data_IF_623754848367
#
_entry.id   IF_623754848367
#
_cell.length_a   1.000
_cell.length_b   1.000
_cell.length_c   1.000
_cell.angle_alpha   90.00
_cell.angle_beta   90.00
_cell.angle_gamma   90.00
#
_symmetry.space_group_name_H-M   'P 1'
#
loop_
_entity.id
_entity.type
_entity.pdbx_description
1 polymer ?
2 non-polymer ?
3 water ?
#
# COMPACT_ATOMS: atom_id res chain seq x y z
N UNK A 3 -23.86 13.06 -5.79
CA UNK A 3 -23.70 11.78 -5.07
C UNK A 3 -22.16 11.58 -4.81
N UNK A 4 -21.34 10.94 -5.74
CA UNK A 4 -19.96 10.64 -5.27
C UNK A 4 -19.12 11.90 -4.99
N UNK A 5 -19.46 13.01 -5.63
CA UNK A 5 -18.65 14.22 -5.43
C UNK A 5 -18.79 14.78 -3.93
N UNK A 6 -19.91 14.49 -3.28
CA UNK A 6 -20.14 14.86 -1.90
C UNK A 6 -19.12 14.20 -1.01
N UNK A 7 -18.44 13.16 -1.44
CA UNK A 7 -17.56 12.46 -0.56
C UNK A 7 -16.24 13.10 -0.36
N UNK A 8 -15.88 14.12 -1.15
CA UNK A 8 -14.50 14.69 -0.97
C UNK A 8 -14.53 16.13 -1.34
N UNK A 9 -13.51 16.87 -0.97
CA UNK A 9 -13.36 18.28 -1.36
C UNK A 9 -11.86 18.44 -1.81
N UNK A 10 -11.53 19.52 -2.53
CA UNK A 10 -10.22 19.76 -3.17
C UNK A 10 -9.50 20.73 -2.29
N UNK A 11 -8.17 20.58 -2.12
CA UNK A 11 -7.31 21.67 -1.59
C UNK A 11 -6.79 22.48 -2.77
N UNK A 12 -7.12 23.79 -2.83
CA UNK A 12 -6.63 24.50 -4.02
C UNK A 12 -5.07 24.49 -4.24
N UNK A 13 -4.29 24.63 -3.18
CA UNK A 13 -2.82 24.63 -3.29
C UNK A 13 -2.36 23.38 -3.94
N UNK A 14 -2.80 22.22 -3.37
CA UNK A 14 -2.41 20.92 -3.92
C UNK A 14 -2.89 20.78 -5.33
N UNK A 15 -4.13 21.16 -5.62
CA UNK A 15 -4.70 21.09 -6.98
C UNK A 15 -3.94 21.98 -7.99
N UNK A 16 -3.61 23.22 -7.62
CA UNK A 16 -2.79 24.09 -8.51
C UNK A 16 -1.48 23.43 -8.84
N UNK A 17 -0.83 22.86 -7.84
CA UNK A 17 0.53 22.27 -8.06
C UNK A 17 0.38 21.07 -9.00
N UNK A 18 -0.63 20.21 -8.75
CA UNK A 18 -1.00 19.13 -9.76
C UNK A 18 -1.28 19.64 -11.19
N UNK A 19 -2.07 20.68 -11.33
CA UNK A 19 -2.43 21.14 -12.63
C UNK A 19 -1.20 21.66 -13.40
N UNK A 21 2.01 20.45 -12.72
CA UNK A 21 2.65 19.19 -13.19
C UNK A 21 2.01 18.63 -14.53
N UNK A 22 0.67 18.64 -14.62
CA UNK A 22 -0.08 18.16 -15.78
C UNK A 22 0.19 18.94 -16.97
N UNK A 23 0.29 20.25 -16.83
CA UNK A 23 0.60 21.15 -17.97
C UNK A 23 2.01 20.90 -18.51
N UNK A 24 2.98 20.61 -17.63
CA UNK A 24 4.41 20.36 -18.06
C UNK A 24 4.70 18.89 -18.49
N UNK A 25 3.87 17.92 -18.07
CA UNK A 25 4.01 16.55 -18.57
C UNK A 25 2.73 15.82 -18.98
N UNK A 26 2.60 15.70 -20.32
CA UNK A 26 1.42 15.11 -20.96
C UNK A 26 1.11 13.64 -20.53
N UNK A 27 2.11 12.76 -20.38
CA UNK A 27 1.91 11.41 -19.75
C UNK A 27 0.96 11.35 -18.50
N UNK A 28 0.93 12.40 -17.66
CA UNK A 28 0.18 12.37 -16.44
C UNK A 28 0.85 11.64 -15.27
N UNK A 29 0.15 11.51 -14.17
CA UNK A 29 0.82 11.06 -12.95
C UNK A 29 0.52 9.60 -12.53
N UNK A 30 1.35 9.01 -11.67
CA UNK A 30 0.94 7.72 -11.17
C UNK A 30 0.26 7.92 -9.83
N UNK A 32 -0.35 5.93 -6.24
CA UNK A 32 -0.29 4.73 -5.39
C UNK A 32 -1.45 4.82 -4.38
N UNK A 33 -2.14 3.69 -4.08
CA UNK A 33 -3.09 3.78 -2.99
C UNK A 33 -3.12 2.48 -2.19
N UNK A 34 -3.36 2.71 -0.91
CA UNK A 34 -3.33 1.66 0.07
C UNK A 34 -3.92 2.18 1.31
N UNK A 35 -4.92 1.45 1.78
CA UNK A 35 -5.59 1.67 3.01
C UNK A 35 -5.16 0.70 4.12
N UNK A 36 -5.41 1.17 5.33
CA UNK A 36 -5.20 0.36 6.54
C UNK A 36 -6.58 -0.28 6.90
N UNK A 37 -6.71 -1.62 6.83
CA UNK A 37 -7.84 -2.29 7.36
C UNK A 37 -8.15 -3.65 6.82
N UNK A 38 -7.41 -4.12 5.80
CA UNK A 38 -7.63 -5.46 5.20
C UNK A 38 -6.36 -6.24 5.45
N UNK A 39 -6.32 -7.47 4.99
CA UNK A 39 -5.13 -8.32 5.15
C UNK A 39 -3.90 -7.68 4.50
N UNK A 40 -2.78 -7.65 5.21
CA UNK A 40 -1.56 -7.03 4.70
C UNK A 40 -0.45 -7.73 5.50
N UNK A 41 -0.18 -8.99 5.14
CA UNK A 41 0.75 -9.87 5.79
C UNK A 41 2.07 -9.14 5.82
N UNK A 42 2.75 -9.23 6.98
CA UNK A 42 4.08 -8.70 7.05
C UNK A 42 4.06 -7.14 7.06
N UNK A 43 2.86 -6.56 7.18
CA UNK A 43 2.70 -5.06 7.09
C UNK A 43 3.38 -4.47 5.87
N UNK A 44 3.29 -5.17 4.74
CA UNK A 44 4.04 -4.90 3.59
C UNK A 44 3.54 -3.50 3.11
N UNK A 45 2.24 -3.35 2.96
CA UNK A 45 1.74 -2.05 2.46
C UNK A 45 1.90 -0.98 3.51
N UNK A 46 1.59 -1.33 4.77
CA UNK A 46 1.72 -0.36 5.83
C UNK A 46 3.14 0.28 5.96
N UNK A 47 4.19 -0.55 5.75
CA UNK A 47 5.56 -0.07 5.86
C UNK A 47 5.84 0.96 4.78
N UNK A 48 5.27 0.72 3.59
CA UNK A 48 5.56 1.57 2.46
C UNK A 48 4.85 2.92 2.69
N UNK A 49 3.58 2.83 3.14
CA UNK A 49 2.81 4.04 3.45
C UNK A 49 3.59 4.92 4.46
N UNK A 50 4.07 4.30 5.54
CA UNK A 50 4.80 4.97 6.58
C UNK A 50 6.03 5.62 6.06
N UNK A 51 6.79 4.85 5.26
CA UNK A 51 8.02 5.37 4.70
C UNK A 51 7.76 6.55 3.76
N UNK A 52 6.74 6.44 2.89
CA UNK A 52 6.48 7.56 1.99
C UNK A 52 6.13 8.88 2.80
N UNK A 53 5.14 8.78 3.67
CA UNK A 53 4.58 9.92 4.33
C UNK A 53 5.57 10.51 5.31
N UNK A 54 6.40 9.66 5.91
CA UNK A 54 7.46 10.14 6.79
C UNK A 54 8.66 10.70 6.07
N UNK A 55 9.01 10.27 4.85
CA UNK A 55 10.27 10.68 4.21
C UNK A 55 10.17 11.68 3.09
N UNK A 56 9.03 11.89 2.49
CA UNK A 56 9.06 12.59 1.24
C UNK A 56 8.20 13.82 1.51
N UNK A 57 8.41 14.90 0.73
CA UNK A 57 7.64 16.19 0.93
C UNK A 57 6.28 15.99 0.31
N UNK A 58 5.19 16.29 1.00
CA UNK A 58 3.88 16.10 0.39
C UNK A 58 2.87 17.09 1.01
N UNK A 59 1.68 17.15 0.41
CA UNK A 59 0.58 17.98 0.82
C UNK A 59 -0.73 17.45 0.26
N UNK A 60 -1.83 17.86 0.87
CA UNK A 60 -3.13 17.34 0.45
C UNK A 60 -3.58 17.97 -0.89
N UNK A 61 -4.20 17.13 -1.69
CA UNK A 61 -4.89 17.56 -2.94
C UNK A 61 -6.41 17.32 -2.84
N UNK A 62 -6.83 16.12 -2.43
CA UNK A 62 -8.25 15.91 -2.08
C UNK A 62 -8.40 15.30 -0.70
N UNK A 63 -9.43 15.71 0.06
CA UNK A 63 -9.71 15.17 1.37
C UNK A 63 -11.07 14.42 1.25
N UNK A 64 -11.10 13.14 1.57
CA UNK A 64 -12.38 12.45 1.71
C UNK A 64 -13.07 12.76 3.06
N UNK A 65 -14.38 12.55 3.12
CA UNK A 65 -15.17 12.88 4.32
C UNK A 65 -15.05 11.67 5.21
N UNK A 66 -13.96 11.53 5.94
CA UNK A 66 -13.84 10.35 6.83
C UNK A 66 -15.00 10.30 7.86
N UNK A 67 -15.64 11.41 8.20
CA UNK A 67 -16.64 11.39 9.29
C UNK A 67 -17.85 10.52 8.80
N UNK A 68 -18.02 10.44 7.50
CA UNK A 68 -19.09 9.58 6.94
C UNK A 68 -18.59 8.11 6.61
N UNK A 69 -17.31 7.95 6.39
CA UNK A 69 -16.76 6.72 5.80
C UNK A 69 -16.16 5.78 6.83
N UNK A 70 -15.82 6.28 8.04
CA UNK A 70 -15.04 5.52 8.99
C UNK A 70 -15.85 5.25 10.19
N UNK A 71 -15.97 3.97 10.57
CA UNK A 71 -16.77 3.56 11.71
C UNK A 71 -15.89 3.90 12.91
N UNK A 72 -16.31 4.83 13.77
CA UNK A 72 -15.44 5.22 14.87
C UNK A 72 -15.38 4.19 16.03
N UNK A 73 -16.44 3.46 16.30
CA UNK A 73 -16.37 2.51 17.41
C UNK A 73 -15.53 1.34 16.98
N UNK A 74 -15.51 0.98 15.71
CA UNK A 74 -14.73 -0.21 15.29
C UNK A 74 -13.24 0.12 15.33
N UNK A 75 -12.83 1.30 14.92
CA UNK A 75 -11.41 1.55 15.01
C UNK A 75 -11.23 2.97 15.54
N UNK A 76 -11.01 3.14 16.80
CA UNK A 76 -11.22 4.32 17.56
C UNK A 76 -9.97 5.24 17.42
N UNK A 77 -10.08 6.35 16.73
CA UNK A 77 -8.93 7.25 16.60
C UNK A 77 -8.41 7.77 17.95
N UNK A 78 -7.09 7.97 18.05
CA UNK A 78 -6.43 8.31 19.26
C UNK A 78 -6.57 9.76 19.65
N UNK A 79 -7.03 10.02 20.89
CA UNK A 79 -6.88 11.35 21.47
C UNK A 79 -5.61 11.41 22.25
N UNK A 80 -5.02 12.60 22.32
CA UNK A 80 -3.92 12.69 23.23
C UNK A 80 -4.25 13.49 24.50
N UNK A 81 -3.82 12.93 25.63
CA UNK A 81 -4.08 13.44 26.97
C UNK A 81 -2.79 14.04 27.47
N UNK A 82 -2.86 15.27 27.94
CA UNK A 82 -1.68 15.97 28.33
C UNK A 82 -2.05 16.88 29.47
N UNK A 83 -1.36 16.66 30.59
CA UNK A 83 -1.74 17.14 31.91
C UNK A 83 -2.82 16.17 32.48
N UNK A 84 -4.12 16.26 32.19
CA UNK A 84 -5.23 17.02 32.74
C UNK A 84 -6.37 17.22 31.72
N UNK A 85 -6.08 17.11 30.44
CA UNK A 85 -7.07 17.38 29.43
C UNK A 85 -6.72 16.86 28.04
N UNK A 86 -7.68 16.82 27.10
CA UNK A 86 -7.35 16.43 25.74
C UNK A 86 -6.54 17.54 25.00
N UNK A 87 -5.36 17.19 24.51
CA UNK A 87 -4.51 18.21 23.87
C UNK A 87 -4.50 18.06 22.32
N UNK A 88 -4.98 16.95 21.83
CA UNK A 88 -4.87 16.70 20.43
C UNK A 88 -5.71 15.44 20.08
N UNK A 89 -5.83 15.20 18.79
CA UNK A 89 -6.74 14.20 18.28
C UNK A 89 -6.13 13.72 16.93
N UNK A 90 -5.93 12.41 16.68
CA UNK A 90 -5.49 11.94 15.37
C UNK A 90 -6.73 11.66 14.46
N UNK A 91 -7.06 12.59 13.57
CA UNK A 91 -8.25 12.36 12.70
C UNK A 91 -7.94 11.16 11.84
N UNK A 92 -8.96 10.34 11.55
CA UNK A 92 -8.74 9.13 10.73
C UNK A 92 -8.87 9.56 9.24
N UNK A 93 -7.93 10.37 8.78
CA UNK A 93 -8.07 10.99 7.47
C UNK A 93 -7.85 10.06 6.31
N UNK A 94 -8.58 10.33 5.23
CA UNK A 94 -8.40 9.60 4.00
C UNK A 94 -8.13 10.69 2.95
N UNK A 95 -6.94 10.68 2.35
CA UNK A 95 -6.53 11.86 1.58
C UNK A 95 -5.78 11.39 0.35
N UNK A 96 -5.97 12.10 -0.78
CA UNK A 96 -5.04 12.02 -1.91
C UNK A 96 -4.05 13.16 -1.76
N UNK A 97 -2.79 12.76 -1.61
CA UNK A 97 -1.63 13.66 -1.47
C UNK A 97 -0.79 13.71 -2.77
N UNK A 98 -0.25 14.91 -3.03
CA UNK A 98 0.79 15.11 -3.98
C UNK A 98 2.11 14.86 -3.25
N UNK A 99 2.97 14.04 -3.84
CA UNK A 99 4.27 13.78 -3.22
C UNK A 99 5.36 13.87 -4.27
N UNK A 100 6.60 14.12 -3.85
CA UNK A 100 7.77 14.01 -4.76
C UNK A 100 8.70 12.90 -4.33
N UNK A 101 9.21 12.13 -5.28
CA UNK A 101 10.20 11.17 -4.95
C UNK A 101 11.58 11.85 -4.64
N UNK A 102 12.66 11.06 -4.56
CA UNK A 102 13.97 11.62 -4.28
C UNK A 102 14.50 12.56 -5.40
N UNK A 103 14.04 12.33 -6.62
CA UNK A 103 14.27 13.17 -7.81
C UNK A 103 13.53 14.53 -7.79
N UNK A 104 12.42 14.62 -7.05
CA UNK A 104 11.49 15.72 -7.21
C UNK A 104 10.37 15.43 -8.22
N UNK A 105 10.33 14.20 -8.75
CA UNK A 105 9.22 13.82 -9.60
C UNK A 105 7.92 13.67 -8.82
N UNK A 106 6.85 14.34 -9.30
CA UNK A 106 5.55 14.25 -8.61
C UNK A 106 4.84 12.90 -8.83
N UNK A 107 4.11 12.51 -7.79
CA UNK A 107 3.18 11.41 -7.91
C UNK A 107 2.04 11.61 -6.91
N UNK A 108 0.96 10.81 -7.00
CA UNK A 108 -0.13 10.93 -6.00
C UNK A 108 -0.14 9.67 -5.12
N UNK A 109 -0.68 9.84 -3.93
CA UNK A 109 -0.65 8.83 -2.89
C UNK A 109 -2.01 8.98 -2.10
N UNK A 110 -2.86 7.96 -2.21
CA UNK A 110 -4.15 7.86 -1.56
C UNK A 110 -4.00 6.84 -0.42
N UNK A 111 -4.20 7.32 0.81
CA UNK A 111 -4.08 6.42 1.95
C UNK A 111 -4.91 6.93 3.16
N UNK A 112 -5.11 6.04 4.15
CA UNK A 112 -5.76 6.28 5.42
C UNK A 112 -6.48 4.95 5.71
N UNK A 113 -7.44 4.98 6.66
CA UNK A 113 -8.18 3.82 7.01
C UNK A 113 -9.08 3.41 5.86
N UNK A 114 -9.14 2.10 5.61
CA UNK A 114 -10.02 1.55 4.57
C UNK A 114 -11.47 2.03 4.92
N UNK A 115 -12.19 2.64 3.99
CA UNK A 115 -13.59 2.99 4.29
C UNK A 115 -14.40 1.73 4.74
N UNK A 116 -15.23 1.88 5.74
CA UNK A 116 -16.02 0.77 6.19
C UNK A 116 -17.26 0.55 5.34
N UNK A 117 -17.74 1.63 4.72
CA UNK A 117 -19.04 1.66 4.07
C UNK A 117 -18.98 2.35 2.71
N UNK A 118 -20.03 2.13 1.93
CA UNK A 118 -20.28 2.92 0.71
C UNK A 118 -19.14 2.74 -0.28
N UNK A 119 -18.65 1.52 -0.45
CA UNK A 119 -17.57 1.31 -1.37
C UNK A 119 -17.90 1.62 -2.82
N UNK A 120 -19.15 1.45 -3.28
CA UNK A 120 -19.44 1.75 -4.69
C UNK A 120 -19.29 3.27 -4.91
N UNK A 121 -19.88 4.10 -4.05
CA UNK A 121 -19.83 5.55 -4.16
C UNK A 121 -18.36 6.00 -3.98
N UNK A 122 -17.64 5.37 -3.05
CA UNK A 122 -16.19 5.70 -2.84
C UNK A 122 -15.39 5.36 -4.11
N UNK A 123 -15.59 4.18 -4.70
CA UNK A 123 -14.87 3.82 -5.95
C UNK A 123 -15.18 4.88 -7.06
N UNK A 124 -16.44 5.30 -7.16
CA UNK A 124 -16.81 6.18 -8.18
C UNK A 124 -16.14 7.58 -7.90
N UNK A 125 -16.10 7.99 -6.63
CA UNK A 125 -15.34 9.20 -6.29
C UNK A 125 -13.87 9.17 -6.66
N UNK A 126 -13.20 8.05 -6.35
CA UNK A 126 -11.81 7.85 -6.72
C UNK A 126 -11.64 7.90 -8.27
N UNK A 127 -12.58 7.29 -9.00
CA UNK A 127 -12.60 7.44 -10.49
C UNK A 127 -12.68 8.90 -10.91
N UNK A 128 -13.47 9.72 -10.25
CA UNK A 128 -13.50 11.17 -10.69
C UNK A 128 -12.16 11.88 -10.36
N UNK A 129 -11.53 11.49 -9.24
CA UNK A 129 -10.32 12.09 -8.86
C UNK A 129 -9.22 11.68 -9.85
N UNK A 130 -9.22 10.42 -10.25
CA UNK A 130 -8.23 9.86 -11.17
C UNK A 130 -8.37 10.62 -12.54
N UNK A 131 -9.62 10.81 -12.95
CA UNK A 131 -9.87 11.55 -14.19
C UNK A 131 -9.45 13.03 -14.05
N UNK A 132 -9.84 13.69 -12.96
CA UNK A 132 -9.53 15.13 -12.86
C UNK A 132 -8.01 15.36 -12.70
N UNK A 133 -7.29 14.44 -12.06
CA UNK A 133 -5.87 14.70 -11.86
C UNK A 133 -4.99 14.03 -12.90
N UNK A 134 -5.49 13.68 -14.09
CA UNK A 134 -4.64 13.11 -15.17
C UNK A 134 -3.83 11.87 -14.75
N UNK A 135 -4.33 11.08 -13.81
CA UNK A 135 -3.68 9.84 -13.40
C UNK A 135 -3.61 8.87 -14.61
N UNK A 136 -2.40 8.47 -14.95
CA UNK A 136 -2.21 7.47 -15.98
C UNK A 136 -2.17 6.00 -15.47
N UNK A 137 -1.90 5.80 -14.20
CA UNK A 137 -1.74 4.41 -13.66
C UNK A 137 -2.04 4.54 -12.21
N UNK A 138 -2.88 3.60 -11.68
CA UNK A 138 -3.15 3.50 -10.28
C UNK A 138 -2.54 2.18 -9.81
N UNK A 139 -1.89 2.20 -8.66
CA UNK A 139 -1.07 1.06 -8.21
C UNK A 139 -1.38 0.76 -6.72
N UNK A 140 -1.97 -0.42 -6.47
CA UNK A 140 -2.19 -0.91 -5.12
C UNK A 140 -1.06 -1.92 -4.75
N UNK A 141 -0.98 -2.28 -3.47
CA UNK A 141 0.13 -3.14 -3.03
C UNK A 141 -0.19 -3.63 -1.64
N UNK A 142 0.06 -4.90 -1.40
CA UNK A 142 -0.13 -5.49 -0.02
C UNK A 142 0.57 -6.83 0.11
N UNK A 143 0.60 -7.38 1.33
CA UNK A 143 1.17 -8.74 1.60
C UNK A 143 0.08 -9.74 1.77
N UNK A 144 0.24 -10.93 1.21
CA UNK A 144 -0.69 -12.06 1.47
C UNK A 144 0.12 -13.19 2.15
N UNK A 145 -0.44 -13.85 3.17
CA UNK A 145 0.32 -14.85 3.84
C UNK A 145 0.34 -16.16 2.94
N UNK A 147 2.37 -20.26 2.06
CA UNK A 147 3.24 -21.36 2.54
C UNK A 147 4.60 -21.31 1.89
N UNK A 148 5.41 -20.31 2.24
CA UNK A 148 6.72 -20.14 1.64
C UNK A 148 7.72 -19.83 2.78
N UNK A 149 9.02 -20.14 2.60
CA UNK A 149 9.97 -19.92 3.67
C UNK A 149 10.54 -18.50 3.72
N UNK A 150 10.80 -18.01 4.94
CA UNK A 150 11.52 -16.72 5.06
C UNK A 150 12.97 -16.80 4.53
N UNK A 151 13.48 -18.00 4.29
CA UNK A 151 14.84 -18.17 3.85
C UNK A 151 14.94 -18.17 2.33
N UNK A 152 13.87 -17.84 1.64
CA UNK A 152 13.89 -17.80 0.14
C UNK A 152 13.34 -16.41 -0.26
N UNK A 153 13.60 -15.95 -1.49
CA UNK A 153 13.17 -14.55 -1.75
C UNK A 153 11.65 -14.41 -1.68
N UNK A 154 11.19 -13.17 -1.49
CA UNK A 154 9.75 -12.84 -1.54
C UNK A 154 9.22 -12.98 -2.98
N UNK A 155 8.29 -13.92 -3.18
CA UNK A 155 7.49 -13.98 -4.44
C UNK A 155 6.48 -12.81 -4.53
N UNK A 156 6.05 -12.45 -5.75
CA UNK A 156 5.01 -11.47 -5.87
C UNK A 156 4.00 -11.91 -6.88
N UNK A 157 2.77 -11.49 -6.73
CA UNK A 157 1.73 -11.70 -7.76
C UNK A 157 1.37 -10.29 -8.26
N UNK A 158 1.81 -9.90 -9.48
CA UNK A 158 1.36 -8.62 -10.06
C UNK A 158 -0.07 -8.89 -10.56
N UNK A 159 -1.02 -7.94 -10.50
CA UNK A 159 -2.31 -8.29 -11.06
C UNK A 159 -2.88 -6.95 -11.60
N UNK A 160 -3.97 -7.00 -12.37
CA UNK A 160 -4.57 -5.76 -12.92
C UNK A 160 -4.47 -5.66 -14.41
N UNK A 161 -4.61 -4.49 -15.03
CA UNK A 161 -4.46 -4.46 -16.54
C UNK A 161 -3.00 -4.18 -16.95
N UNK A 162 -2.12 -3.81 -16.02
CA UNK A 162 -0.78 -3.47 -16.49
C UNK A 162 0.29 -4.34 -15.94
N UNK A 163 -0.03 -5.63 -16.01
CA UNK A 163 0.80 -6.72 -15.52
C UNK A 163 2.14 -6.74 -16.24
N UNK A 164 2.16 -6.17 -17.44
CA UNK A 164 3.36 -6.16 -18.29
C UNK A 164 4.47 -5.32 -17.66
N UNK A 165 4.09 -4.32 -16.90
CA UNK A 165 5.02 -3.50 -16.17
C UNK A 165 5.83 -4.23 -15.07
N UNK A 166 5.36 -5.37 -14.63
CA UNK A 166 6.25 -6.16 -13.82
C UNK A 166 6.62 -7.49 -14.54
N UNK A 167 7.78 -7.49 -15.20
CA UNK A 167 8.21 -8.52 -16.17
C UNK A 167 8.01 -9.96 -15.70
N UNK A 173 -4.33 -20.79 -15.32
CA UNK A 173 -3.54 -21.38 -14.22
C UNK A 173 -4.15 -21.02 -12.87
N UNK A 174 -4.95 -19.95 -12.82
CA UNK A 174 -5.39 -19.37 -11.54
C UNK A 174 -6.78 -18.68 -11.51
N UNK A 175 -7.70 -19.18 -10.68
CA UNK A 175 -9.10 -18.71 -10.71
C UNK A 175 -9.76 -18.77 -9.28
N UNK A 176 -9.76 -17.69 -8.53
CA UNK A 176 -10.08 -17.74 -7.12
C UNK A 176 -11.06 -16.63 -6.69
N UNK A 177 -11.74 -16.85 -5.55
CA UNK A 177 -12.65 -15.88 -4.92
C UNK A 177 -11.93 -15.37 -3.70
N UNK A 178 -11.86 -14.05 -3.55
CA UNK A 178 -11.07 -13.33 -2.59
C UNK A 178 -12.05 -12.34 -1.87
N UNK A 179 -12.06 -12.34 -0.53
CA UNK A 179 -12.82 -11.29 0.14
C UNK A 179 -12.44 -9.92 -0.35
N UNK A 180 -13.44 -9.10 -0.72
CA UNK A 180 -13.18 -7.75 -1.25
C UNK A 180 -12.56 -6.79 -0.23
N UNK A 181 -11.83 -5.82 -0.71
CA UNK A 181 -11.37 -4.78 0.14
C UNK A 181 -11.70 -3.47 -0.65
N UNK A 182 -11.54 -2.31 -0.03
CA UNK A 182 -11.94 -1.06 -0.75
C UNK A 182 -11.03 -0.85 -1.94
N UNK A 183 -9.74 -1.13 -1.81
CA UNK A 183 -8.78 -0.92 -2.93
C UNK A 183 -9.09 -1.83 -4.06
N UNK A 184 -9.39 -3.06 -3.76
CA UNK A 184 -9.76 -4.05 -4.78
C UNK A 184 -10.99 -3.63 -5.51
N UNK A 185 -12.02 -3.17 -4.81
CA UNK A 185 -13.20 -2.77 -5.59
C UNK A 185 -12.90 -1.47 -6.39
N UNK A 186 -12.13 -0.54 -5.79
CA UNK A 186 -11.70 0.64 -6.53
C UNK A 186 -10.99 0.15 -7.83
N UNK A 187 -10.08 -0.82 -7.72
CA UNK A 187 -9.25 -1.26 -8.87
C UNK A 187 -10.17 -1.80 -9.93
N UNK A 188 -11.14 -2.63 -9.53
CA UNK A 188 -12.12 -3.27 -10.42
C UNK A 188 -13.00 -2.23 -11.16
N UNK A 189 -13.53 -1.24 -10.42
CA UNK A 189 -14.30 -0.15 -11.05
C UNK A 189 -13.42 0.72 -11.94
N UNK A 190 -12.19 1.01 -11.51
CA UNK A 190 -11.34 1.81 -12.38
C UNK A 190 -11.09 1.06 -13.68
N UNK A 191 -10.78 -0.23 -13.62
CA UNK A 191 -10.49 -0.96 -14.84
C UNK A 191 -11.70 -0.98 -15.72
N UNK A 192 -12.90 -1.19 -15.15
CA UNK A 192 -14.09 -1.19 -15.99
C UNK A 192 -14.24 0.15 -16.65
N UNK A 193 -13.77 1.24 -16.04
CA UNK A 193 -13.89 2.54 -16.74
C UNK A 193 -12.73 2.80 -17.73
N UNK A 194 -11.93 1.80 -18.13
CA UNK A 194 -10.84 2.03 -19.10
C UNK A 194 -9.49 2.40 -18.51
N UNK A 195 -9.42 2.65 -17.20
CA UNK A 195 -8.15 3.09 -16.55
C UNK A 195 -7.17 1.92 -16.26
N UNK A 196 -5.87 2.18 -16.45
CA UNK A 196 -4.82 1.24 -16.19
C UNK A 196 -4.59 1.12 -14.65
N UNK A 197 -4.55 -0.14 -14.16
CA UNK A 197 -4.42 -0.52 -12.76
C UNK A 197 -3.27 -1.51 -12.81
N UNK A 198 -2.34 -1.37 -11.87
CA UNK A 198 -1.66 -2.48 -11.32
C UNK A 198 -1.69 -2.65 -9.83
N UNK A 199 -1.53 -3.89 -9.45
CA UNK A 199 -1.38 -4.22 -8.06
C UNK A 199 -0.20 -5.17 -7.86
N UNK A 200 0.42 -5.08 -6.69
CA UNK A 200 1.49 -6.01 -6.39
C UNK A 200 1.26 -6.70 -5.01
N UNK A 201 0.99 -8.01 -4.98
CA UNK A 201 0.83 -8.73 -3.72
C UNK A 201 2.13 -9.53 -3.39
N UNK A 202 2.79 -9.21 -2.28
CA UNK A 202 3.99 -9.94 -1.79
C UNK A 202 3.59 -11.27 -1.10
N UNK A 203 4.34 -12.32 -1.31
CA UNK A 203 4.04 -13.61 -0.74
C UNK A 203 4.81 -13.62 0.54
N UNK A 204 4.14 -13.61 1.67
CA UNK A 204 4.84 -13.45 2.97
C UNK A 204 4.68 -14.77 3.74
N UNK A 205 5.78 -15.28 4.34
CA UNK A 205 5.66 -16.56 5.06
C UNK A 205 4.58 -16.45 6.18
N UNK A 206 3.57 -17.32 6.14
CA UNK A 206 2.56 -17.41 7.20
C UNK A 206 3.13 -17.14 8.57
N UNK A 207 4.22 -17.81 8.96
CA UNK A 207 4.66 -17.77 10.34
C UNK A 207 5.44 -16.46 10.67
N UNK A 208 5.64 -15.56 9.69
CA UNK A 208 6.16 -14.23 10.12
C UNK A 208 5.11 -13.11 9.78
N UNK A 209 3.89 -13.53 9.43
CA UNK A 209 2.97 -12.61 8.80
C UNK A 209 2.42 -11.51 9.71
N UNK A 210 2.44 -11.73 11.00
CA UNK A 210 1.77 -10.80 11.93
C UNK A 210 2.80 -9.91 12.61
N UNK A 211 4.05 -9.84 12.19
CA UNK A 211 4.78 -8.57 12.14
C UNK A 211 5.37 -8.09 10.92
N UNK A 212 6.06 -6.94 11.08
CA UNK A 212 6.70 -6.26 9.97
C UNK A 212 7.66 -7.23 9.29
N UNK A 213 7.53 -7.33 7.98
CA UNK A 213 8.46 -8.15 7.23
C UNK A 213 9.05 -7.29 6.13
N UNK A 214 10.10 -6.53 6.48
CA UNK A 214 10.63 -5.49 5.59
C UNK A 214 11.06 -6.00 4.22
N UNK A 215 11.57 -7.23 4.16
CA UNK A 215 11.84 -7.81 2.88
C UNK A 215 10.69 -7.78 1.92
N UNK A 216 9.48 -8.01 2.46
CA UNK A 216 8.31 -7.97 1.59
C UNK A 216 8.03 -6.54 1.10
N UNK A 217 8.12 -5.53 1.98
CA UNK A 217 7.92 -4.13 1.58
C UNK A 217 8.99 -3.75 0.59
N UNK A 218 10.22 -4.22 0.82
CA UNK A 218 11.30 -3.85 -0.10
C UNK A 218 10.98 -4.45 -1.46
N UNK A 219 10.59 -5.72 -1.50
CA UNK A 219 10.46 -6.40 -2.82
C UNK A 219 9.29 -5.72 -3.60
N UNK A 220 8.25 -5.37 -2.85
CA UNK A 220 7.14 -4.66 -3.45
C UNK A 220 7.54 -3.26 -3.89
N UNK A 221 8.33 -2.56 -3.05
CA UNK A 221 8.73 -1.16 -3.40
C UNK A 221 9.54 -1.18 -4.75
N UNK A 222 10.34 -2.22 -4.94
CA UNK A 222 11.21 -2.29 -6.16
C UNK A 222 10.42 -2.72 -7.40
N UNK A 223 9.39 -3.59 -7.24
CA UNK A 223 8.48 -3.80 -8.38
C UNK A 223 7.72 -2.46 -8.71
N UNK A 224 7.29 -1.71 -7.69
CA UNK A 224 6.53 -0.50 -7.94
C UNK A 224 7.40 0.56 -8.72
N UNK A 225 8.58 0.77 -8.19
CA UNK A 225 9.58 1.70 -8.65
C UNK A 225 9.99 1.30 -10.06
N UNK A 226 10.25 -0.01 -10.24
CA UNK A 226 10.53 -0.52 -11.63
C UNK A 226 9.33 -0.32 -12.60
N UNK A 227 8.11 -0.59 -12.17
CA UNK A 227 6.88 -0.40 -13.00
C UNK A 227 6.49 1.09 -13.31
N UNK A 228 6.74 2.01 -12.35
CA UNK A 228 6.32 3.42 -12.46
C UNK A 228 7.38 4.45 -12.87
N UNK A 229 8.66 4.09 -12.75
CA UNK A 229 9.72 5.03 -13.04
C UNK A 229 9.94 5.98 -11.89
N UNK A 230 9.35 5.71 -10.71
CA UNK A 230 9.58 6.62 -9.54
C UNK A 230 10.93 6.26 -8.88
N UNK A 231 11.65 7.21 -8.30
CA UNK A 231 12.88 6.80 -7.66
C UNK A 231 12.96 7.02 -6.17
N UNK A 232 13.06 5.93 -5.43
CA UNK A 232 12.94 5.96 -3.99
C UNK A 232 14.10 5.24 -3.21
N UNK A 233 15.39 5.67 -3.44
CA UNK A 233 16.56 4.97 -2.90
C UNK A 233 16.64 5.05 -1.37
N UNK A 234 16.42 6.22 -0.76
CA UNK A 234 16.39 6.31 0.72
C UNK A 234 15.39 5.30 1.40
N UNK A 235 14.21 5.16 0.83
CA UNK A 235 13.23 4.22 1.38
C UNK A 235 13.74 2.78 1.13
N UNK A 236 14.19 2.46 -0.10
CA UNK A 236 14.74 1.12 -0.33
C UNK A 236 15.85 0.80 0.68
N UNK A 237 16.67 1.81 0.99
CA UNK A 237 17.76 1.61 1.93
C UNK A 237 17.28 1.31 3.34
N UNK A 238 16.41 2.17 3.87
CA UNK A 238 15.87 1.92 5.24
C UNK A 238 15.24 0.54 5.32
N UNK A 239 14.37 0.18 4.35
CA UNK A 239 13.76 -1.18 4.34
C UNK A 239 14.80 -2.29 4.29
N UNK A 240 15.87 -2.11 3.48
CA UNK A 240 16.95 -3.11 3.35
C UNK A 240 17.55 -3.35 4.74
N UNK A 241 17.74 -2.26 5.48
CA UNK A 241 18.38 -2.28 6.80
C UNK A 241 17.54 -3.02 7.82
N UNK A 242 16.25 -2.67 7.86
CA UNK A 242 15.25 -3.39 8.68
C UNK A 242 15.22 -4.84 8.28
N UNK A 243 15.26 -5.15 7.00
CA UNK A 243 15.17 -6.57 6.61
C UNK A 243 16.36 -7.40 7.19
N UNK A 244 17.55 -6.78 7.21
CA UNK A 244 18.71 -7.46 7.80
C UNK A 244 18.42 -7.80 9.26
N UNK A 245 17.90 -6.81 10.02
CA UNK A 245 17.63 -7.01 11.44
C UNK A 245 16.52 -8.08 11.57
N UNK A 246 15.54 -8.01 10.69
CA UNK A 246 14.44 -8.90 10.82
C UNK A 246 14.84 -10.39 10.52
N UNK A 247 15.69 -10.61 9.50
CA UNK A 247 16.16 -11.97 9.15
C UNK A 247 16.96 -12.61 10.26
N UNK A 248 17.90 -11.83 10.85
CA UNK A 248 18.54 -12.20 12.10
C UNK A 248 17.54 -12.58 13.21
N UNK A 249 16.54 -11.75 13.52
CA UNK A 249 15.57 -12.14 14.56
C UNK A 249 14.84 -13.46 14.20
N UNK A 250 14.44 -13.60 12.94
CA UNK A 250 13.66 -14.77 12.58
C UNK A 250 14.55 -16.02 12.67
N UNK A 251 15.79 -15.92 12.20
CA UNK A 251 16.68 -17.06 12.26
C UNK A 251 16.84 -17.56 13.68
N UNK A 252 17.00 -16.64 14.64
CA UNK A 252 17.23 -17.07 16.02
C UNK A 252 15.96 -17.65 16.59
N UNK A 253 14.83 -17.12 16.22
CA UNK A 253 13.58 -17.73 16.68
C UNK A 253 13.40 -19.18 16.21
N UNK A 254 13.62 -19.41 14.93
CA UNK A 254 13.39 -20.74 14.41
C UNK A 254 14.46 -21.67 15.06
N UNK A 255 15.70 -21.16 15.06
CA UNK A 255 16.83 -21.96 15.50
C UNK A 255 16.68 -22.39 16.98
N UNK A 256 16.14 -21.48 17.77
CA UNK A 256 15.90 -21.72 19.19
C UNK A 256 14.55 -22.33 19.53
N UNK A 257 13.63 -22.43 18.60
CA UNK A 257 12.33 -23.03 18.91
C UNK A 257 12.18 -24.55 18.75
N UNK A 258 10.93 -24.99 18.91
CA UNK A 258 10.43 -26.30 18.48
C UNK A 258 11.16 -26.98 17.33
N UNK A 259 11.32 -28.32 17.47
CA UNK A 259 11.56 -29.24 16.36
C UNK A 259 10.55 -29.08 15.22
N UNK A 260 9.27 -28.89 15.58
CA UNK A 260 8.21 -28.77 14.57
C UNK A 260 8.36 -27.51 13.72
N UNK A 261 8.84 -26.44 14.35
CA UNK A 261 9.03 -25.21 13.62
C UNK A 261 10.23 -25.33 12.68
N UNK A 262 11.31 -25.93 13.18
CA UNK A 262 12.46 -26.19 12.29
C UNK A 262 12.00 -27.02 11.08
N UNK A 263 11.21 -28.07 11.38
CA UNK A 263 10.74 -29.03 10.37
C UNK A 263 9.77 -28.28 9.43
N UNK A 264 8.98 -27.34 9.95
CA UNK A 264 8.17 -26.49 9.07
C UNK A 264 8.97 -25.71 8.01
N UNK A 265 9.98 -24.96 8.45
CA UNK A 265 10.82 -24.20 7.52
C UNK A 265 11.49 -25.08 6.47
N UNK A 266 12.05 -26.25 6.88
CA UNK A 266 12.72 -27.11 5.92
C UNK A 266 11.71 -27.72 4.93
N UNK A 267 10.52 -28.08 5.43
CA UNK A 267 9.47 -28.62 4.60
C UNK A 267 9.05 -27.55 3.57
N UNK A 268 8.96 -26.29 4.01
CA UNK A 268 8.55 -25.21 3.04
C UNK A 268 9.63 -24.84 2.03
N UNK A 269 10.91 -24.80 2.46
CA UNK A 269 12.10 -24.75 1.58
C UNK A 269 12.05 -25.84 0.55
N UNK A 270 11.82 -27.07 0.97
CA UNK A 270 11.80 -28.17 -0.02
C UNK A 270 10.70 -27.88 -1.08
N UNK A 271 9.49 -27.47 -0.62
CA UNK A 271 8.36 -27.20 -1.58
C UNK A 271 8.83 -26.12 -2.54
N UNK A 272 9.41 -25.08 -1.98
CA UNK A 272 9.88 -23.93 -2.76
C UNK A 272 10.90 -24.31 -3.83
N UNK A 273 11.96 -25.03 -3.41
CA UNK A 273 13.03 -25.46 -4.34
C UNK A 273 12.54 -26.43 -5.34
N UNK A 274 11.60 -27.29 -4.96
CA UNK A 274 11.09 -28.24 -6.00
C UNK A 274 10.31 -27.52 -7.11
N UNK A 275 9.61 -26.43 -6.78
CA UNK A 275 8.93 -25.62 -7.82
C UNK A 275 10.00 -24.74 -8.47
N UNK A 276 10.09 -24.69 -9.81
CA UNK A 276 11.21 -23.96 -10.56
C UNK A 276 12.63 -24.12 -9.96
#
# INVERSE_FOLDING_TARGET
XLDPQDLYTWEPKGLAVVDXALAQESAGLVXLYHFDGYIDAGETGDQIVDQVLDSLPHQVVARFDHDRLVDYRARRPLLTFKRDTWSDYEEPTIEVRLVQDATGAPFLFLSGPEPDVEWERFAAAVGQIVERLGVRLSVSFHGIPXGVPHTRPVGITPHGSRTDLVPGHRSPFEEAQVPGSAEALVEYRLAQAGHDVLGVAAHVPHYVARSAYPDAALTVLEAITAATGLVLPGIAHSLRTDAHRTQTEIDRQIQEGDEELIALVQGLEHQYDAAAGAETRGNXLAEPVEIPSADEIGREFERFLAEREGDGKLAAALEHHHHHH
#
